data_IF_889585808375
#
_entry.id   IF_889585808375
#
_cell.length_a   1.000
_cell.length_b   1.000
_cell.length_c   1.000
_cell.angle_alpha   90.00
_cell.angle_beta   90.00
_cell.angle_gamma   90.00
#
_symmetry.space_group_name_H-M   'P 1'
#
loop_
_entity.id
_entity.type
_entity.pdbx_description
1 polymer ?
#
# COMPACT_ATOMS: atom_id res chain seq x y z
N UNK A 1 10.25 -5.02 14.51
CA UNK A 1 9.25 -4.43 13.54
C UNK A 1 8.13 -5.34 12.80
N UNK A 2 7.28 -4.85 13.02
CA UNK A 2 6.14 -5.78 12.16
C UNK A 2 4.95 -5.01 10.88
N UNK A 3 4.92 -5.80 9.76
CA UNK A 3 4.14 -5.49 8.88
C UNK A 3 2.79 -6.59 8.64
N UNK A 4 2.08 -5.55 8.52
CA UNK A 4 0.62 -6.47 7.98
C UNK A 4 0.37 -6.04 6.88
N UNK A 5 0.22 -7.56 6.18
CA UNK A 5 -0.35 -6.92 4.44
C UNK A 5 -1.67 -7.72 4.20
N UNK A 6 -2.35 -7.14 3.20
CA UNK A 6 -3.59 -6.84 2.83
C UNK A 6 -3.21 -7.76 1.59
N UNK A 7 -4.00 -8.89 0.62
CA UNK A 7 -4.43 -8.90 -0.42
C UNK A 7 -5.70 -7.79 -0.93
N UNK A 8 -5.67 -7.45 -1.98
CA UNK A 8 -6.80 -6.61 -2.73
C UNK A 8 -6.98 -7.45 -4.00
N UNK A 9 -8.37 -7.20 -4.21
CA UNK A 9 -9.14 -8.25 -5.92
C UNK A 9 -10.05 -7.56 -6.68
N UNK A 10 -9.94 -7.26 -7.64
CA UNK A 10 -10.88 -6.35 -8.76
C UNK A 10 -11.78 -6.91 -8.20
N UNK A 11 -13.06 -6.33 -7.93
CA UNK A 11 -14.53 -7.19 -7.24
C UNK A 11 -15.77 -5.59 -7.34
N UNK A 12 -16.19 -5.36 -6.17
CA UNK A 12 -16.78 -4.25 -5.81
C UNK A 12 -16.79 -3.03 -5.27
N UNK A 13 -17.01 -1.87 -5.60
CA UNK A 13 -16.62 -0.79 -4.57
C UNK A 13 -16.62 -0.65 -3.43
N UNK A 14 -15.60 -0.40 -2.55
CA UNK A 14 -15.28 -0.76 -1.49
C UNK A 14 -15.13 0.69 -0.78
N UNK A 15 -16.20 0.86 -0.08
CA UNK A 15 -16.86 2.19 0.57
C UNK A 15 -15.06 2.58 2.08
N UNK A 16 -14.92 1.51 2.15
CA UNK A 16 -13.74 2.04 3.05
C UNK A 16 -12.57 2.25 2.70
N UNK A 17 -12.46 1.77 1.64
CA UNK A 17 -10.67 2.02 0.93
C UNK A 17 -11.29 3.41 -0.10
N UNK A 18 -12.76 3.66 -0.25
CA UNK A 18 -13.25 5.40 -0.75
C UNK A 18 -12.70 6.30 0.22
N UNK A 19 -12.50 6.43 1.23
CA UNK A 19 -11.13 7.40 1.84
C UNK A 19 -9.71 7.57 1.86
N UNK A 20 -9.56 6.68 1.48
CA UNK A 20 -7.66 6.82 1.16
C UNK A 20 -8.37 7.06 -0.50
N UNK A 21 -8.94 6.24 -1.46
CA UNK A 21 -8.60 7.27 -2.70
C UNK A 21 -9.10 8.60 -2.87
N UNK A 22 -10.04 9.20 -2.38
CA UNK A 22 -10.71 10.49 -2.01
C UNK A 22 -9.48 11.37 -2.03
N UNK A 23 -8.75 10.94 -0.71
CA UNK A 23 -7.56 12.00 -0.22
C UNK A 23 -6.48 11.48 -1.31
N UNK A 24 -5.93 10.70 -2.03
CA UNK A 24 -5.29 10.55 -3.05
C UNK A 24 -5.57 11.63 -3.94
N UNK A 25 -6.71 11.63 -4.51
CA UNK A 25 -7.27 12.54 -5.06
C UNK A 25 -7.19 13.62 -5.04
N UNK A 26 -7.79 13.96 -3.71
CA UNK A 26 -7.35 15.85 -3.20
C UNK A 26 -6.20 16.28 -3.37
N UNK A 27 -5.43 15.42 -3.20
CA UNK A 27 -3.75 15.48 -2.53
C UNK A 27 -2.87 15.52 -4.00
N UNK A 28 -3.57 14.87 -5.03
CA UNK A 28 -2.78 14.97 -6.43
C UNK A 28 -3.44 16.74 -7.15
N UNK A 29 -4.49 16.86 -6.95
CA UNK A 29 -5.39 17.67 -7.09
C UNK A 29 -4.52 19.21 -6.52
N UNK A 30 -4.35 18.85 -5.31
CA UNK A 30 -4.01 20.44 -4.62
C UNK A 30 -2.06 20.21 -4.35
N UNK A 31 -1.49 19.23 -4.81
CA UNK A 31 -0.05 18.85 -4.99
C UNK A 31 0.53 18.95 -3.53
N UNK A 32 -0.52 18.93 -2.69
CA UNK A 32 0.22 18.83 -1.42
C UNK A 32 -0.12 17.84 -0.17
N UNK A 33 -0.30 17.99 1.06
CA UNK A 33 -0.55 16.82 1.96
C UNK A 33 -2.08 17.41 2.35
N UNK A 34 -2.89 16.21 2.25
CA UNK A 34 -3.88 16.21 2.52
C UNK A 34 -4.43 15.78 4.06
N UNK A 35 -5.31 15.79 4.96
CA UNK A 35 -5.43 15.42 6.12
C UNK A 35 -6.17 14.38 6.10
N UNK A 36 -6.30 12.99 6.03
CA UNK A 36 -6.97 11.88 6.25
C UNK A 36 -8.44 12.41 7.18
N UNK A 37 -9.67 12.09 6.74
CA UNK A 37 -11.30 12.09 7.51
C UNK A 37 -10.73 11.37 8.84
N UNK A 38 -10.87 12.08 9.95
CA UNK A 38 -11.36 11.96 11.47
C UNK A 38 -12.05 10.67 11.35
N UNK A 39 -13.11 10.52 10.16
CA UNK A 39 -14.20 9.41 10.03
C UNK A 39 -13.22 7.62 9.25
N UNK A 40 -11.99 7.95 9.38
CA UNK A 40 -11.38 6.61 9.05
C UNK A 40 -10.84 6.04 9.73
N UNK A 41 -11.19 4.91 9.72
CA UNK A 41 -11.11 3.36 10.82
C UNK A 41 -10.13 2.91 10.30
N UNK A 42 -9.21 2.53 10.21
CA UNK A 42 -8.28 1.68 9.75
C UNK A 42 -8.22 -0.21 9.81
N UNK A 43 -9.47 -0.62 10.70
CA UNK A 43 -9.79 -1.66 11.07
C UNK A 43 -10.37 -2.68 9.68
N UNK A 44 -11.28 -1.20 9.11
CA UNK A 44 -12.17 -1.45 8.27
C UNK A 44 -11.50 -1.97 7.01
N UNK A 45 -10.02 -1.45 7.20
CA UNK A 45 -9.41 -2.41 5.37
C UNK A 45 -8.99 -3.39 5.88
N UNK A 46 -9.40 -4.44 7.16
CA UNK A 46 -8.82 -5.50 7.37
C UNK A 46 -10.40 -6.54 6.64
N UNK A 47 -9.30 -7.71 6.16
CA UNK A 47 -10.91 -8.53 5.43
C UNK A 47 -10.91 -9.48 6.49
N UNK A 48 -12.10 -10.06 6.41
CA UNK A 48 -13.38 -10.67 7.55
C UNK A 48 -12.69 -11.67 7.95
N UNK A 49 -12.19 -12.09 8.84
CA UNK A 49 -11.73 -13.52 9.63
C UNK A 49 -10.22 -13.33 9.96
N UNK A 50 -9.74 -14.35 10.53
CA UNK A 50 -8.48 -14.44 11.23
C UNK A 50 -7.43 -15.37 9.88
N UNK A 51 -7.76 -15.85 9.70
CA UNK A 51 -6.72 -16.65 8.13
C UNK A 51 -4.94 -15.83 7.91
N UNK A 52 -4.37 -15.98 8.55
CA UNK A 52 -2.58 -15.08 8.20
C UNK A 52 -2.26 -16.22 8.21
N UNK A 53 -0.76 -15.63 7.74
CA UNK A 53 0.83 -16.70 7.44
C UNK A 53 1.28 -15.39 7.99
N UNK A 54 2.50 -15.77 9.10
CA UNK A 54 3.21 -15.07 9.81
C UNK A 54 4.79 -15.62 9.27
N UNK A 55 6.05 -14.73 9.36
CA UNK A 55 7.03 -14.95 8.97
C UNK A 55 8.33 -14.02 9.38
N UNK A 56 9.07 -14.58 9.45
CA UNK A 56 10.28 -13.23 9.66
C UNK A 56 11.03 -12.94 8.16
N UNK A 57 11.20 -11.27 7.84
CA UNK A 57 11.37 -11.05 6.68
C UNK A 57 12.53 -9.52 6.64
N UNK A 58 12.43 -8.90 6.01
CA UNK A 58 12.61 -7.28 5.45
C UNK A 58 11.98 -6.24 5.28
N UNK A 59 12.01 -5.16 5.24
CA UNK A 59 11.13 -3.98 4.75
C UNK A 59 11.46 -4.05 2.99
N UNK A 60 10.45 -4.03 2.54
CA UNK A 60 10.55 -4.29 1.07
C UNK A 60 10.84 -2.95 -0.12
N UNK A 61 11.18 -1.91 1.04
CA UNK A 61 12.36 -0.42 0.60
C UNK A 61 13.49 -0.46 0.71
N UNK A 62 13.91 0.02 0.47
CA UNK A 62 15.15 0.59 1.09
C UNK A 62 15.34 1.43 2.61
N UNK A 63 16.12 0.89 3.71
CA UNK A 63 17.57 0.06 3.43
C UNK A 63 17.30 -1.35 3.35
N UNK A 64 15.93 -1.99 3.08
CA UNK A 64 15.50 -3.19 3.26
C UNK A 64 16.19 -4.08 4.75
N UNK A 65 15.69 -3.50 5.45
CA UNK A 65 16.28 -3.51 7.26
C UNK A 65 15.68 -5.23 7.22
N UNK A 66 16.42 -6.00 7.60
CA UNK A 66 15.89 -7.42 7.91
C UNK A 66 15.15 -7.33 9.37
N UNK A 67 14.85 -8.59 10.24
CA UNK A 67 14.07 -8.67 11.49
C UNK A 67 12.51 -8.14 11.55
N UNK A 68 12.19 -7.88 10.42
CA UNK A 68 10.13 -7.60 9.87
C UNK A 68 9.68 -8.88 10.47
N UNK A 69 8.82 -9.08 11.45
CA UNK A 69 7.35 -9.45 11.58
C UNK A 69 6.02 -9.47 10.23
N UNK A 70 6.01 -10.18 9.35
CA UNK A 70 5.23 -10.11 8.51
C UNK A 70 3.82 -11.19 8.91
N UNK A 71 2.87 -10.13 8.57
CA UNK A 71 1.55 -10.82 9.25
C UNK A 71 1.01 -10.57 7.33
N UNK A 72 0.52 -11.52 6.86
CA UNK A 72 0.03 -11.48 5.78
C UNK A 72 -1.51 -12.06 5.46
N UNK A 73 -2.48 -11.44 5.35
CA UNK A 73 -3.58 -12.14 5.61
C UNK A 73 -4.01 -12.83 4.43
N UNK A 74 -4.17 -13.66 4.69
CA UNK A 74 -4.60 -15.00 3.10
C UNK A 74 -6.22 -14.54 2.71
N UNK A 75 -6.93 -13.81 3.16
CA UNK A 75 -8.55 -13.52 2.58
C UNK A 75 -7.70 -12.17 1.82
N UNK A 76 -8.61 -12.28 0.52
CA UNK A 76 -8.38 -10.96 -0.11
C UNK A 76 -9.48 -9.62 0.22
N UNK A 77 -9.41 -8.43 -0.36
CA UNK A 77 -10.53 -7.81 -0.18
C UNK A 77 -10.75 -7.20 -1.48
N UNK A 78 -12.04 -7.33 -1.69
CA UNK A 78 -12.31 -6.71 -2.69
C UNK A 78 -12.66 -5.07 -3.14
N UNK A 79 -12.00 -4.39 -4.23
CA UNK A 79 -11.86 -2.92 -4.42
C UNK A 79 -12.11 -2.63 -5.77
N UNK A 80 -13.23 -1.54 -6.22
CA UNK A 80 -13.72 -1.57 -7.48
C UNK A 80 -11.84 -1.50 -8.60
N UNK A 81 -12.24 -1.34 -10.03
CA UNK A 81 -11.71 -1.53 -10.59
C UNK A 81 -10.27 0.08 -10.63
N UNK A 82 -11.40 0.67 -10.42
CA UNK A 82 -11.24 2.41 -10.93
C UNK A 82 -9.97 2.42 -9.33
N UNK A 83 -10.58 2.39 -8.17
CA UNK A 83 -9.69 1.97 -6.90
C UNK A 83 -8.05 1.80 -7.26
N UNK A 84 -8.83 0.28 -8.05
CA UNK A 84 -6.86 -0.58 -7.84
C UNK A 84 -6.71 0.71 -9.13
N UNK A 85 -7.01 1.13 -10.43
CA UNK A 85 -6.23 1.81 -11.28
C UNK A 85 -5.82 2.86 -10.69
N UNK A 86 -6.37 3.60 -9.70
CA UNK A 86 -6.05 4.93 -8.75
C UNK A 86 -3.92 4.66 -8.46
N UNK A 87 -4.47 3.40 -7.53
CA UNK A 87 -3.15 3.37 -6.82
C UNK A 87 -1.99 2.69 -7.68
N UNK A 88 -2.22 1.62 -8.82
CA UNK A 88 -1.31 1.53 -9.92
C UNK A 88 -0.69 2.73 -10.44
N UNK A 89 -1.92 3.78 -11.16
CA UNK A 89 -1.03 4.63 -11.85
C UNK A 89 -0.15 5.27 -10.30
N UNK A 90 -0.27 5.63 -9.16
CA UNK A 90 0.21 6.65 -8.49
C UNK A 90 1.64 5.38 -8.32
N UNK A 91 1.90 4.10 -8.54
CA UNK A 91 3.39 3.29 -8.90
C UNK A 91 3.94 3.54 -9.57
N UNK A 92 3.41 3.54 -11.12
CA UNK A 92 4.04 3.94 -11.82
C UNK A 92 4.06 5.08 -12.11
N UNK A 93 3.80 6.20 -11.62
CA UNK A 93 4.33 8.00 -11.00
C UNK A 93 6.16 7.94 -10.28
N UNK A 94 5.94 7.35 -9.34
CA UNK A 94 6.79 6.74 -8.41
C UNK A 94 7.92 5.95 -9.16
N UNK A 95 7.84 5.10 -10.09
CA UNK A 95 8.85 4.25 -11.01
C UNK A 95 9.32 5.55 -12.12
N UNK A 96 8.30 5.89 -12.44
CA UNK A 96 8.81 7.08 -13.79
C UNK A 96 10.06 8.27 -13.27
N UNK A 97 9.43 8.82 -11.84
CA UNK A 97 10.35 9.48 -10.87
C UNK A 97 11.65 8.72 -10.33
N UNK A 98 11.45 8.06 -10.83
CA UNK A 98 13.11 6.97 -10.14
C UNK A 98 14.00 6.45 -11.35
N UNK A 99 14.23 8.01 -11.81
CA UNK A 99 15.75 8.19 -12.79
C UNK A 99 16.58 7.19 -12.27
N UNK A 100 17.16 5.87 -13.01
CA UNK A 100 17.69 4.88 -13.56
C UNK A 100 19.43 5.01 -13.50
N UNK A 101 19.64 6.12 -12.08
CA UNK A 101 20.70 6.48 -11.49
C UNK A 101 21.69 6.08 -10.46
N UNK A 102 20.61 5.20 -9.60
CA UNK A 102 21.04 5.18 -8.36
C UNK A 102 21.41 3.43 -8.44
N UNK A 103 20.59 2.62 -9.25
CA UNK A 103 21.24 0.98 -9.31
C UNK A 103 22.56 0.70 -9.65
N UNK A 104 23.41 1.28 -10.17
CA UNK A 104 24.99 0.83 -10.36
C UNK A 104 26.01 1.53 -9.88
N UNK A 105 25.51 2.20 -8.39
CA UNK A 105 26.78 2.70 -7.74
C UNK A 105 26.90 2.26 -6.35
N UNK A 106 26.39 1.39 -6.16
CA UNK A 106 26.60 0.72 -4.98
C UNK A 106 27.51 -0.52 -4.66
N UNK A 107 28.70 -0.64 -4.65
CA UNK A 107 29.25 -2.02 -4.11
C UNK A 107 29.31 -2.64 -3.23
N UNK A 108 28.76 -3.79 -3.40
CA UNK A 108 28.50 -4.78 -1.78
C UNK A 108 29.90 -4.63 -1.21
N UNK A 109 29.79 -3.98 0.02
CA UNK A 109 30.86 -3.97 1.16
C UNK A 109 29.73 -5.03 2.31
#
# INVERSE_FOLDING_TARGET
MAVLAVFLVEGKYNHDYGHITGSILEARSTMGPVAVPDTFDLSRLLPRGSDYIFYEGSLTTPPYTECVLWTVMLRPVEVSVNQVTLCTSLLFYSYSKTTVTELLSSPCM
#
